data_IF_698162795121
#
_entry.id   IF_698162795121
#
_cell.length_a   1.000
_cell.length_b   1.000
_cell.length_c   1.000
_cell.angle_alpha   90.00
_cell.angle_beta   90.00
_cell.angle_gamma   90.00
#
_symmetry.space_group_name_H-M   'P 1'
#
loop_
_entity.id
_entity.type
_entity.pdbx_description
1 polymer ?
#
# COMPACT_ATOMS: atom_id res chain seq x y z
N UNK A 1 0.53 27.92 16.34
CA UNK A 1 1.24 26.64 16.99
C UNK A 1 1.86 25.32 16.73
N UNK A 2 3.27 25.68 16.66
CA UNK A 2 3.84 24.77 15.52
C UNK A 2 3.74 23.50 15.91
N UNK A 3 2.34 22.74 15.67
CA UNK A 3 2.62 21.58 16.22
C UNK A 3 3.30 20.53 15.29
N UNK A 4 4.45 19.84 15.52
CA UNK A 4 5.04 18.94 14.89
C UNK A 4 4.48 18.12 15.11
N UNK A 5 3.82 17.65 16.06
CA UNK A 5 2.88 16.14 16.66
C UNK A 5 2.04 16.06 15.21
N UNK A 6 1.10 17.08 14.67
CA UNK A 6 0.11 16.98 13.65
C UNK A 6 1.01 16.98 12.50
N UNK A 7 2.29 17.64 12.82
CA UNK A 7 2.77 17.24 11.03
C UNK A 7 3.24 15.72 11.09
N UNK A 8 3.84 15.43 12.00
CA UNK A 8 4.91 14.38 12.16
C UNK A 8 3.37 12.93 11.87
N UNK A 9 2.28 13.24 12.78
CA UNK A 9 0.96 12.20 12.20
C UNK A 9 0.56 12.44 11.06
N UNK A 10 0.54 13.35 10.35
CA UNK A 10 0.16 13.62 8.78
C UNK A 10 0.99 12.41 7.97
N UNK A 11 2.42 12.68 8.07
CA UNK A 11 3.24 11.85 7.69
C UNK A 11 3.14 10.18 7.83
N UNK A 12 3.12 9.87 9.28
CA UNK A 12 2.48 8.31 9.05
C UNK A 12 1.57 8.18 8.98
N UNK A 13 0.74 8.77 8.39
CA UNK A 13 -0.55 8.47 8.24
C UNK A 13 -0.49 8.27 6.19
N UNK A 14 0.18 9.25 5.94
CA UNK A 14 0.32 9.41 4.25
C UNK A 14 1.45 7.87 4.16
N UNK A 15 2.70 7.40 4.75
CA UNK A 15 2.92 6.55 4.69
C UNK A 15 1.84 5.36 4.68
N UNK A 16 1.09 5.12 5.91
CA UNK A 16 0.29 3.64 5.58
C UNK A 16 -0.27 3.93 4.72
N UNK A 17 -1.17 4.80 4.02
CA UNK A 17 -1.67 5.04 2.59
C UNK A 17 -0.67 4.38 1.84
N UNK A 18 0.04 4.92 1.20
CA UNK A 18 1.01 4.47 0.55
C UNK A 18 1.65 3.01 0.71
N UNK A 19 2.02 2.59 1.59
CA UNK A 19 2.36 0.95 2.15
C UNK A 19 0.61 0.15 2.04
N UNK A 20 -0.69 0.35 2.08
CA UNK A 20 -1.60 0.40 2.00
C UNK A 20 -2.15 0.14 -0.08
N UNK A 21 -1.55 0.82 -0.67
CA UNK A 21 -1.63 1.00 -1.87
C UNK A 21 -0.27 -0.14 -2.64
N UNK A 22 0.73 -0.59 -2.04
CA UNK A 22 1.42 -1.11 -2.03
C UNK A 22 1.18 -2.62 -2.01
N UNK A 23 0.61 -2.89 -0.73
CA UNK A 23 -0.07 -4.13 -0.04
C UNK A 23 -1.51 -4.53 -1.32
N UNK A 24 -2.11 -3.82 -1.50
CA UNK A 24 -3.15 -4.32 -2.52
C UNK A 24 -2.67 -4.39 -4.00
N UNK A 25 -1.61 -3.39 -4.14
CA UNK A 25 -0.98 -4.17 -5.64
C UNK A 25 -0.31 -5.40 -5.38
N UNK A 26 0.32 -5.53 -4.76
CA UNK A 26 1.10 -7.10 -4.70
C UNK A 26 0.10 -8.15 -4.36
N UNK A 27 -0.65 -7.66 -3.49
CA UNK A 27 -2.02 -8.98 -3.24
C UNK A 27 -3.08 -9.45 -4.29
N UNK A 28 -2.93 -8.26 -5.03
CA UNK A 28 -3.86 -8.42 -6.35
C UNK A 28 -3.14 -9.61 -7.19
N UNK A 29 -1.99 -8.47 -7.93
CA UNK A 29 -1.14 -9.34 -8.72
C UNK A 29 -0.60 -10.90 -8.55
N UNK A 30 -0.33 -10.69 -7.08
CA UNK A 30 0.01 -12.26 -6.36
C UNK A 30 -1.08 -13.30 -6.06
N UNK A 31 -2.23 -12.83 -6.80
CA UNK A 31 -3.60 -13.84 -7.06
C UNK A 31 -3.47 -14.23 -8.63
N UNK A 32 -3.17 -13.99 -8.97
CA UNK A 32 -3.22 -14.20 -10.51
C UNK A 32 -2.51 -15.43 -10.63
N UNK A 33 -2.68 -16.70 -10.18
CA UNK A 33 -2.33 -18.14 -9.89
C UNK A 33 -3.71 -18.64 -9.72
N UNK A 34 -4.54 -18.26 -8.97
CA UNK A 34 -5.90 -18.36 -8.48
C UNK A 34 -7.21 -17.81 -9.11
N UNK A 35 -6.58 -16.60 -9.80
CA UNK A 35 -7.57 -15.94 -11.04
C UNK A 35 -7.49 -16.68 -12.41
N UNK A 36 -6.34 -16.48 -13.01
CA UNK A 36 -6.09 -17.16 -14.40
C UNK A 36 -5.48 -18.34 -14.80
N UNK A 37 -4.72 -19.01 -13.52
CA UNK A 37 -4.21 -20.00 -13.59
C UNK A 37 -4.03 -21.45 -12.96
N UNK A 38 -5.78 -21.41 -12.29
CA UNK A 38 -6.50 -21.82 -11.61
C UNK A 38 -5.70 -23.44 -12.01
N UNK A 39 -5.93 -23.73 -12.83
CA UNK A 39 -6.01 -25.48 -13.86
C UNK A 39 -4.51 -25.70 -13.82
N UNK A 40 -3.52 -24.75 -13.93
CA UNK A 40 -2.11 -25.22 -13.85
C UNK A 40 -1.28 -25.17 -12.46
N UNK A 41 -2.18 -25.07 -11.52
CA UNK A 41 -1.65 -25.22 -9.95
C UNK A 41 -2.68 -26.31 -9.73
N UNK A 42 -2.15 -27.46 -8.94
CA UNK A 42 -2.73 -28.22 -8.07
C UNK A 42 -3.63 -27.31 -6.56
N UNK A 43 -2.68 -26.50 -6.24
CA UNK A 43 -3.25 -25.86 -4.69
C UNK A 43 -4.22 -25.16 -4.84
N UNK A 44 -4.51 -24.41 -6.17
CA UNK A 44 -5.54 -24.03 -6.69
C UNK A 44 -6.48 -24.60 -6.91
N UNK A 45 -6.18 -26.05 -7.25
CA UNK A 45 -7.47 -26.70 -7.56
C UNK A 45 -9.27 -26.55 -7.10
N UNK A 46 -9.25 -26.85 -5.95
CA UNK A 46 -10.60 -26.21 -4.88
C UNK A 46 -10.98 -25.07 -4.97
N UNK A 47 -10.36 -24.18 -6.34
CA UNK A 47 -10.72 -22.73 -6.42
C UNK A 47 -11.63 -23.00 -7.88
N UNK A 48 -11.62 -23.78 -8.76
CA UNK A 48 -11.96 -23.52 -9.66
C UNK A 48 -13.08 -23.50 -10.34
N UNK A 49 -14.41 -24.05 -8.97
CA UNK A 49 -15.86 -23.27 -9.46
C UNK A 49 -16.05 -22.48 -8.98
N UNK A 50 -14.72 -21.94 -8.20
CA UNK A 50 -15.22 -20.34 -7.75
C UNK A 50 -13.76 -19.09 -8.28
N UNK A 51 -13.30 -19.63 -9.69
CA UNK A 51 -12.55 -18.88 -9.92
C UNK A 51 -13.26 -17.24 -10.66
N UNK A 52 -14.26 -17.28 -11.29
CA UNK A 52 -14.60 -15.75 -11.18
C UNK A 52 -14.89 -15.42 -10.21
N UNK A 53 -14.71 -15.75 -9.09
CA UNK A 53 -14.47 -14.68 -7.74
C UNK A 53 -12.89 -14.69 -7.42
N UNK A 54 -12.36 -14.82 -7.97
CA UNK A 54 -11.18 -14.77 -7.94
C UNK A 54 -10.40 -14.01 -8.92
N UNK A 55 -10.98 -13.91 -9.80
CA UNK A 55 -10.97 -12.85 -11.22
C UNK A 55 -11.68 -11.66 -10.68
N UNK A 56 -13.05 -11.59 -9.98
CA UNK A 56 -13.14 -10.44 -9.91
C UNK A 56 -12.29 -9.34 -8.72
N UNK A 57 -12.20 -10.57 -7.75
CA UNK A 57 -11.61 -10.12 -6.51
C UNK A 57 -9.88 -9.30 -6.89
N UNK A 58 -9.19 -9.91 -7.73
CA UNK A 58 -7.82 -9.83 -8.08
C UNK A 58 -8.22 -8.23 -9.01
N UNK A 59 -8.76 -7.92 -9.76
CA UNK A 59 -8.96 -6.83 -10.67
C UNK A 59 -9.59 -5.67 -10.05
N UNK A 60 -10.55 -5.99 -9.01
CA UNK A 60 -11.39 -4.94 -8.12
C UNK A 60 -9.64 -4.27 -6.78
N UNK A 61 -9.54 -5.38 -6.96
CA UNK A 61 -8.06 -4.78 -5.63
C UNK A 61 -6.82 -4.29 -6.58
N UNK A 62 -6.67 -4.48 -7.26
CA UNK A 62 -5.76 -3.56 -8.32
C UNK A 62 -6.47 -2.35 -8.45
N UNK A 63 -7.52 -2.50 -9.09
CA UNK A 63 -8.44 -1.02 -8.94
C UNK A 63 -7.43 0.13 -8.02
N UNK A 64 -8.57 -0.97 -6.34
CA UNK A 64 -8.14 -0.06 -5.10
C UNK A 64 -6.56 0.06 -5.00
N UNK A 65 -5.40 -0.34 -5.60
CA UNK A 65 -4.49 -0.65 -5.16
C UNK A 65 -3.78 0.95 -5.77
N UNK A 66 -4.16 1.00 -7.30
CA UNK A 66 -4.50 2.58 -8.12
C UNK A 66 -4.94 3.61 -7.31
N UNK A 67 -6.26 3.24 -6.97
CA UNK A 67 -6.64 4.54 -6.21
C UNK A 67 -6.24 5.06 -5.58
N UNK A 68 -5.86 3.98 -4.41
CA UNK A 68 -5.04 4.16 -2.81
C UNK A 68 -3.55 5.05 -3.35
N UNK A 69 -2.73 4.85 -4.14
CA UNK A 69 -1.73 5.56 -5.26
C UNK A 69 -2.46 7.21 -4.90
N UNK A 70 -3.03 7.37 -5.57
CA UNK A 70 -3.88 8.67 -6.33
C UNK A 70 -4.56 9.19 -5.01
N UNK A 71 -4.77 8.66 -4.03
CA UNK A 71 -5.24 9.44 -2.71
C UNK A 71 -3.84 9.38 -1.74
N UNK A 72 -3.19 8.74 -1.84
CA UNK A 72 -1.46 9.21 -0.86
C UNK A 72 -1.10 10.44 -2.04
N UNK A 73 -0.82 10.59 -2.77
CA UNK A 73 -0.40 11.98 -3.69
C UNK A 73 -1.81 12.93 -3.21
N UNK A 74 -2.49 12.43 -2.70
CA UNK A 74 -3.82 13.68 -2.86
C UNK A 74 -3.88 14.04 -1.04
N UNK A 75 -3.40 13.17 -0.14
CA UNK A 75 -3.35 13.32 0.89
C UNK A 75 -1.76 14.19 1.54
N UNK A 76 -0.95 14.38 0.43
CA UNK A 76 0.72 14.80 0.04
C UNK A 76 0.52 16.12 -0.03
N UNK A 77 -0.35 16.23 -0.71
CA UNK A 77 -0.76 17.23 -1.78
C UNK A 77 -1.63 18.29 -1.02
N UNK A 78 -2.36 17.97 -0.09
CA UNK A 78 -3.13 18.79 0.80
C UNK A 78 -4.80 19.05 -0.04
N UNK A 79 -5.36 17.81 -0.83
CA UNK A 79 -6.90 17.84 -0.99
C UNK A 79 -7.45 18.09 -0.47
N UNK A 80 -8.35 18.47 -0.52
CA UNK A 80 -10.22 19.24 -0.09
C UNK A 80 -10.75 17.98 0.18
N UNK A 81 -10.85 16.60 -0.67
CA UNK A 81 -11.45 15.62 -0.20
C UNK A 81 -10.33 14.17 0.11
N UNK A 82 -9.29 14.42 0.22
CA UNK A 82 -8.10 13.51 -0.06
C UNK A 82 -8.72 12.45 1.26
N UNK A 83 -8.42 12.76 2.63
CA UNK A 83 -9.08 12.34 3.70
C UNK A 83 -10.56 11.68 3.85
N UNK A 84 -11.57 12.31 3.03
CA UNK A 84 -12.64 11.29 2.87
C UNK A 84 -12.44 10.08 1.84
N UNK A 85 -12.09 10.17 0.83
CA UNK A 85 -11.55 9.32 -0.50
C UNK A 85 -10.43 8.45 0.15
N UNK A 86 -9.41 8.40 1.20
CA UNK A 86 -8.71 7.78 1.83
C UNK A 86 -9.55 6.43 2.76
N UNK A 87 -10.84 7.26 3.21
CA UNK A 87 -11.15 6.49 4.11
C UNK A 87 -12.72 5.65 3.03
N UNK A 88 -12.60 5.77 2.48
CA UNK A 88 -13.91 5.37 1.76
C UNK A 88 -12.81 4.15 1.10
N UNK A 89 -11.69 4.42 0.17
CA UNK A 89 -11.07 3.35 -0.28
C UNK A 89 -10.70 2.54 0.69
N UNK A 90 -10.32 2.52 2.60
CA UNK A 90 -9.70 2.12 3.20
C UNK A 90 -10.92 0.62 4.07
N UNK A 91 -12.18 1.45 3.79
CA UNK A 91 -12.97 0.36 4.05
C UNK A 91 -13.52 -0.50 3.09
N UNK A 92 -13.82 -0.16 2.01
CA UNK A 92 -14.48 -1.19 0.41
C UNK A 92 -12.91 -1.74 1.18
N UNK A 93 -11.41 -1.60 0.72
CA UNK A 93 -10.48 -2.19 0.20
C UNK A 93 -10.06 -3.19 1.44
N UNK A 94 -11.26 -2.60 2.97
CA UNK A 94 -10.82 -3.79 3.80
C UNK A 94 -12.05 -4.98 3.97
N UNK A 95 -13.26 -4.52 3.18
CA UNK A 95 -14.42 -5.67 2.82
C UNK A 95 -13.63 -6.30 1.87
N UNK A 96 -13.71 -5.65 0.69
CA UNK A 96 -12.94 -6.85 -0.17
C UNK A 96 -12.06 -7.66 0.07
N UNK A 97 -10.62 -7.60 0.81
CA UNK A 97 -9.85 -8.45 1.46
C UNK A 97 -10.54 -9.48 2.41
N UNK A 98 -11.71 -8.88 3.01
CA UNK A 98 -12.33 -9.98 4.20
C UNK A 98 -12.78 -11.02 3.18
N UNK A 99 -13.53 -10.58 2.12
CA UNK A 99 -14.29 -11.80 1.52
C UNK A 99 -13.02 -12.36 1.14
N UNK A 100 -12.24 -11.95 0.48
CA UNK A 100 -10.75 -12.83 0.13
C UNK A 100 -10.46 -13.32 0.91
N UNK A 101 -10.03 -13.37 1.94
CA UNK A 101 -9.63 -13.96 3.44
C UNK A 101 -10.56 -15.20 3.60
N UNK A 102 -11.77 -14.85 3.74
CA UNK A 102 -12.78 -15.95 4.36
C UNK A 102 -13.20 -17.10 2.80
N UNK A 103 -12.97 -16.58 1.72
CA UNK A 103 -12.86 -17.36 0.76
C UNK A 103 -12.10 -18.60 0.23
N UNK A 104 -10.47 -18.23 0.57
CA UNK A 104 -9.55 -18.46 0.69
C UNK A 104 -9.15 -19.24 2.04
N UNK A 105 -9.80 -19.07 3.08
CA UNK A 105 -9.60 -20.02 4.74
C UNK A 105 -10.70 -21.24 3.93
N UNK A 106 -11.70 -20.74 3.77
CA UNK A 106 -12.84 -21.85 3.81
C UNK A 106 -12.77 -22.97 2.82
N UNK A 107 -12.18 -22.55 1.26
CA UNK A 107 -11.99 -23.65 0.03
C UNK A 107 -10.84 -24.20 0.19
N UNK A 108 -9.40 -23.50 0.50
CA UNK A 108 -8.26 -23.85 0.43
C UNK A 108 -7.47 -23.82 1.97
N UNK A 109 -7.80 -23.21 3.01
CA UNK A 109 -7.46 -23.37 4.28
C UNK A 109 -6.39 -22.30 4.28
N UNK A 110 -5.53 -22.05 3.60
CA UNK A 110 -4.69 -21.06 3.41
C UNK A 110 -5.21 -19.24 2.34
N UNK A 111 -4.84 -18.41 3.13
CA UNK A 111 -4.75 -16.93 2.51
C UNK A 111 -4.06 -16.31 2.11
N UNK A 112 -2.79 -16.17 2.50
CA UNK A 112 -1.41 -15.53 1.54
C UNK A 112 -2.04 -15.20 0.35
N UNK A 113 -1.37 -14.37 0.02
CA UNK A 113 -1.31 -13.04 0.46
C UNK A 113 -2.41 -12.20 0.92
N UNK A 114 -3.72 -12.53 0.94
CA UNK A 114 -4.90 -11.56 0.90
C UNK A 114 -4.86 -11.50 2.83
N UNK A 115 -4.53 -12.06 3.11
CA UNK A 115 -4.44 -11.83 4.83
C UNK A 115 -3.42 -10.42 5.06
N UNK A 116 -2.51 -10.23 4.26
CA UNK A 116 -1.21 -9.51 5.09
C UNK A 116 -1.59 -8.03 4.03
N UNK A 117 -2.89 -7.92 2.77
CA UNK A 117 -3.41 -6.67 2.99
C UNK A 117 -4.56 -5.99 3.31
N UNK A 118 -5.38 -7.35 3.47
CA UNK A 118 -6.53 -7.10 4.85
C UNK A 118 -6.03 -6.26 6.23
N UNK A 119 -4.96 -7.00 6.95
CA UNK A 119 -4.53 -6.26 7.96
C UNK A 119 -3.45 -5.39 7.74
N UNK A 120 -3.05 -4.97 6.43
CA UNK A 120 -2.80 -3.92 6.32
C UNK A 120 -3.52 -2.36 6.01
N UNK A 121 -5.06 -2.54 5.19
CA UNK A 121 -5.80 -2.49 4.84
C UNK A 121 -6.80 -1.98 6.02
N UNK A 122 -6.82 -2.73 7.41
CA UNK A 122 -7.53 -2.56 8.81
C UNK A 122 -6.90 -1.76 9.48
N UNK A 123 -5.65 -1.42 9.71
CA UNK A 123 -4.53 -1.11 10.39
C UNK A 123 -4.81 0.74 10.07
N UNK A 124 -4.48 0.47 8.83
CA UNK A 124 -4.72 1.96 8.13
C UNK A 124 -5.69 2.76 8.43
N UNK A 125 -6.63 1.90 8.39
CA UNK A 125 -8.44 2.48 8.08
C UNK A 125 -8.57 2.52 9.88
N UNK A 126 -7.88 2.20 10.81
CA UNK A 126 -8.15 1.96 12.27
C UNK A 126 -7.43 3.50 12.85
N UNK A 127 -5.77 3.59 12.21
CA UNK A 127 -5.09 4.94 11.97
C UNK A 127 -5.68 5.61 11.59
N UNK A 128 -6.71 5.66 10.65
CA UNK A 128 -7.31 7.39 10.06
C UNK A 128 -8.62 7.19 10.65
N UNK A 129 -8.94 6.46 11.25
CA UNK A 129 -10.44 6.82 12.50
C UNK A 129 -9.73 7.40 13.68
N UNK A 130 -8.66 6.53 14.17
CA UNK A 130 -8.32 7.31 15.31
C UNK A 130 -7.74 8.85 15.28
N UNK A 131 -7.52 9.53 14.07
CA UNK A 131 -7.43 10.74 13.51
C UNK A 131 -8.61 11.37 13.57
N UNK A 132 -9.47 10.93 13.26
CA UNK A 132 -11.02 11.64 13.31
C UNK A 132 -11.11 11.82 14.51
N UNK A 133 -11.43 11.24 15.16
CA UNK A 133 -11.45 11.50 16.70
C UNK A 133 -11.40 13.23 17.11
N UNK A 134 -11.90 13.69 18.19
CA UNK A 134 -12.36 15.06 18.76
C UNK A 134 -10.88 15.58 19.49
N UNK A 135 -9.99 15.02 19.41
CA UNK A 135 -8.60 15.51 20.05
C UNK A 135 -7.50 15.50 18.91
N UNK A 136 -7.42 14.90 17.92
CA UNK A 136 -6.48 14.48 17.48
C UNK A 136 -6.85 15.17 15.59
N UNK A 137 -8.24 15.42 14.96
CA UNK A 137 -8.57 15.86 14.22
C UNK A 137 -8.24 17.52 14.19
N UNK A 138 -8.34 18.11 14.95
CA UNK A 138 -7.74 19.12 15.18
C UNK A 138 -6.45 19.71 14.70
N UNK A 139 -5.33 18.65 15.29
CA UNK A 139 -4.04 18.73 14.70
C UNK A 139 -3.84 18.49 13.60
N UNK A 140 -4.45 17.54 12.78
CA UNK A 140 -3.96 16.96 11.73
C UNK A 140 -4.91 17.79 10.84
N UNK A 141 -4.31 18.60 9.33
CA UNK A 141 -5.09 18.89 8.54
C UNK A 141 -4.73 18.76 7.33
N UNK A 142 -5.34 17.69 6.75
CA UNK A 142 -4.56 17.34 5.35
C UNK A 142 -5.69 18.21 4.31
N UNK A 143 -6.10 18.99 4.52
CA UNK A 143 -6.49 19.95 3.23
C UNK A 143 -5.48 20.80 3.01
N UNK A 144 -4.66 21.33 4.05
CA UNK A 144 -3.49 22.55 3.93
C UNK A 144 -2.88 21.93 2.70
N UNK A 145 -2.40 22.49 1.82
CA UNK A 145 -1.19 22.57 0.86
C UNK A 145 -0.11 22.23 1.74
N UNK A 146 1.15 21.49 1.68
CA UNK A 146 2.44 21.10 1.93
C UNK A 146 3.56 22.22 1.10
N UNK A 147 4.37 22.48 2.14
CA UNK A 147 5.77 22.88 1.21
C UNK A 147 6.25 21.86 -0.11
N UNK A 148 7.36 22.44 -1.09
CA UNK A 148 7.78 21.35 -1.93
C UNK A 148 8.52 20.54 -1.55
N UNK A 149 9.65 20.32 0.06
CA UNK A 149 10.15 20.08 0.48
C UNK A 149 9.55 19.11 1.22
N UNK A 150 8.12 19.36 2.13
CA UNK A 150 7.88 18.68 2.62
C UNK A 150 7.27 17.51 1.72
N UNK A 151 6.63 17.60 0.47
CA UNK A 151 6.20 16.86 -0.04
C UNK A 151 6.80 15.70 -0.49
N UNK A 152 8.53 16.03 -1.00
CA UNK A 152 9.54 15.40 -1.18
C UNK A 152 10.30 14.20 -0.07
N UNK A 153 9.92 14.90 0.99
CA UNK A 153 10.39 14.47 2.64
C UNK A 153 9.02 12.99 2.45
N UNK A 154 8.16 13.48 2.49
CA UNK A 154 7.13 12.66 2.83
C UNK A 154 6.58 10.97 1.47
N UNK A 155 6.73 11.68 0.39
CA UNK A 155 7.06 10.65 -0.87
C UNK A 155 8.35 9.88 -0.92
N UNK A 156 9.92 10.49 -0.37
CA UNK A 156 10.81 9.54 -0.66
C UNK A 156 10.48 9.02 0.78
N UNK A 157 10.08 9.12 1.81
CA UNK A 157 9.66 7.58 2.85
C UNK A 157 8.11 6.79 2.51
N UNK A 158 7.30 7.46 1.68
CA UNK A 158 6.00 6.31 1.44
C UNK A 158 7.02 5.59 0.13
N UNK A 159 8.09 6.19 -0.58
CA UNK A 159 8.65 5.16 -1.65
C UNK A 159 9.36 3.88 -1.15
N UNK A 160 10.03 4.42 -0.27
CA UNK A 160 11.37 3.60 0.61
C UNK A 160 10.67 2.28 1.34
N UNK A 161 9.40 2.95 1.79
CA UNK A 161 8.41 2.04 2.89
C UNK A 161 8.25 0.99 1.56
N UNK A 162 7.49 1.08 0.78
CA UNK A 162 6.47 0.44 -0.22
C UNK A 162 8.30 -0.26 -0.88
N UNK A 163 8.92 0.11 -1.28
CA UNK A 163 9.61 -0.45 -2.18
C UNK A 163 10.50 -1.78 -0.85
N UNK A 164 10.55 -1.40 -0.03
CA UNK A 164 11.70 -2.66 0.99
C UNK A 164 10.35 -3.45 1.45
N UNK A 165 9.10 -3.10 1.42
CA UNK A 165 8.22 -4.42 1.81
C UNK A 165 8.40 -5.26 0.59
N UNK A 166 8.38 -4.50 -1.11
CA UNK A 166 8.26 -4.80 -2.32
C UNK A 166 9.64 -6.30 -2.45
N UNK A 167 10.91 -5.51 -2.02
CA UNK A 167 11.84 -6.43 -1.84
C UNK A 167 11.71 -7.68 -1.16
N UNK A 168 11.03 -7.49 -0.01
CA UNK A 168 11.29 -8.10 1.19
C UNK A 168 10.23 -9.29 1.45
N UNK A 169 9.31 -9.36 -0.17
CA UNK A 169 7.86 -10.17 -0.04
C UNK A 169 8.23 -11.46 -0.07
N UNK A 170 9.45 -12.10 -0.63
CA UNK A 170 10.34 -13.57 -0.78
C UNK A 170 9.99 -13.77 0.39
N UNK A 171 10.37 -13.18 1.79
CA UNK A 171 10.32 -13.58 3.07
C UNK A 171 9.61 -13.91 3.59
N UNK A 172 8.46 -13.04 3.60
CA UNK A 172 6.79 -12.98 4.16
C UNK A 172 6.02 -14.30 3.33
N UNK A 173 5.75 -13.92 1.94
CA UNK A 173 5.21 -15.00 1.05
C UNK A 173 5.52 -16.17 0.76
N UNK A 174 7.10 -16.42 0.95
CA UNK A 174 7.90 -17.58 0.26
C UNK A 174 7.24 -18.72 0.78
N UNK A 175 7.61 -18.84 2.13
CA UNK A 175 7.02 -20.22 2.63
C UNK A 175 5.32 -20.64 2.38
N UNK A 176 4.40 -20.25 2.00
CA UNK A 176 3.60 -20.44 1.85
C UNK A 176 2.71 -20.89 -0.21
N UNK A 177 4.02 -20.88 -0.93
CA UNK A 177 4.36 -20.83 -2.06
C UNK A 177 5.31 -21.64 -2.09
N UNK A 178 5.69 -22.68 -1.30
CA UNK A 178 6.72 -23.93 -1.58
C UNK A 178 5.59 -25.03 -2.30
N UNK A 179 5.72 -25.22 -3.28
CA UNK A 179 5.13 -26.50 -4.10
C UNK A 179 5.80 -27.31 -4.85
N UNK A 180 6.02 -28.85 -4.42
CA UNK A 180 7.21 -29.82 -4.75
C UNK A 180 8.14 -29.46 -4.59
N UNK A 181 8.65 -29.00 -3.52
CA UNK A 181 9.85 -28.45 -2.70
C UNK A 181 11.05 -27.16 -4.11
N UNK A 182 10.09 -26.46 -4.47
CA UNK A 182 10.49 -25.11 -5.10
C UNK A 182 9.30 -24.02 -4.59
N UNK A 183 10.36 -22.84 -4.64
CA UNK A 183 9.22 -21.53 -3.82
C UNK A 183 9.11 -21.07 -5.19
N UNK A 184 7.32 -20.38 -5.22
CA UNK A 184 6.88 -19.78 -6.68
C UNK A 184 7.14 -18.12 -6.79
N UNK A 185 7.32 -18.17 -5.54
CA UNK A 185 7.59 -16.64 -5.43
C UNK A 185 9.04 -16.07 -6.14
N UNK A 186 9.83 -17.42 -6.49
CA UNK A 186 11.08 -16.93 -7.32
C UNK A 186 10.46 -16.48 -8.56
N UNK A 187 9.84 -16.69 -9.04
CA UNK A 187 8.85 -16.58 -10.45
C UNK A 187 8.78 -15.12 -10.59
N UNK A 188 8.50 -14.49 -9.65
CA UNK A 188 7.99 -13.00 -9.65
C UNK A 188 9.17 -12.21 -8.95
N UNK A 189 10.73 -12.68 -8.62
CA UNK A 189 11.73 -12.78 -8.14
C UNK A 189 12.55 -11.30 -8.49
N UNK A 190 12.38 -11.16 -10.00
CA UNK A 190 13.12 -9.70 -10.84
C UNK A 190 12.39 -9.26 -10.40
N UNK A 191 11.50 -9.09 -11.00
CA UNK A 191 10.15 -7.79 -11.03
C UNK A 191 10.32 -7.15 -9.60
N UNK A 192 10.03 -8.12 -8.74
CA UNK A 192 9.66 -7.76 -6.97
C UNK A 192 11.12 -6.75 -6.56
N UNK A 193 12.60 -7.54 -7.34
CA UNK A 193 13.73 -6.95 -6.49
C UNK A 193 13.83 -5.48 -7.31
N UNK A 194 13.39 -5.68 -8.93
CA UNK A 194 13.84 -4.48 -9.82
C UNK A 194 12.82 -3.24 -9.43
N UNK A 195 11.46 -3.79 -9.07
CA UNK A 195 10.49 -2.64 -8.63
C UNK A 195 10.70 -2.12 -7.16
N UNK A 196 11.06 -2.50 -6.37
CA UNK A 196 11.37 -2.84 -5.07
C UNK A 196 12.56 -1.42 -4.76
N UNK A 197 13.57 -2.02 -5.50
CA UNK A 197 14.56 -1.37 -5.63
C UNK A 197 14.82 0.14 -5.90
N UNK A 198 14.38 0.36 -7.40
CA UNK A 198 13.81 1.53 -8.09
C UNK A 198 12.78 2.47 -6.63
N UNK A 199 12.11 2.26 -6.22
CA UNK A 199 10.90 3.00 -5.39
C UNK A 199 12.14 3.29 -3.91
N UNK A 200 12.86 2.14 -3.45
CA UNK A 200 13.52 2.52 -2.73
C UNK A 200 14.30 3.43 -2.94
N UNK A 201 15.49 3.33 -3.86
CA UNK A 201 16.42 4.39 -4.13
C UNK A 201 16.00 5.15 -4.59
N UNK A 202 14.60 5.65 -5.46
CA UNK A 202 14.34 6.54 -5.70
C UNK A 202 13.41 7.83 -4.72
N UNK A 203 13.35 6.99 -3.59
CA UNK A 203 12.77 7.39 -2.47
C UNK A 203 14.28 8.23 -1.53
N UNK A 204 15.42 7.63 -1.37
CA UNK A 204 16.45 8.19 -1.30
C UNK A 204 16.51 9.34 -1.52
N UNK A 205 16.51 9.34 -3.08
CA UNK A 205 17.19 10.33 -3.93
C UNK A 205 15.72 11.73 -3.49
N UNK A 206 14.81 10.99 -3.37
CA UNK A 206 14.19 12.34 -2.86
C UNK A 206 13.84 13.18 -1.55
N UNK A 207 14.77 11.95 -0.63
CA UNK A 207 14.83 12.58 0.47
C UNK A 207 16.11 14.02 0.90
N UNK A 208 17.20 13.20 -0.41
CA UNK A 208 18.41 14.02 -0.63
C UNK A 208 17.93 15.41 -1.07
N UNK A 209 17.01 15.25 -1.95
CA UNK A 209 16.62 16.49 -2.98
C UNK A 209 15.76 17.02 -2.00
N UNK A 210 14.73 16.82 -1.22
CA UNK A 210 14.20 17.58 0.08
C UNK A 210 15.16 18.42 0.98
N UNK A 211 16.58 17.49 1.45
CA UNK A 211 16.88 18.99 1.93
C UNK A 211 18.14 19.38 1.43
N UNK A 212 18.37 19.20 -0.19
CA UNK A 212 19.59 20.25 -0.73
C UNK A 212 18.56 20.89 -1.10
N UNK A 213 17.14 21.40 -0.97
CA UNK A 213 16.19 22.23 -1.68
C UNK A 213 16.00 22.79 -0.09
N UNK A 214 15.78 23.03 0.82
CA UNK A 214 16.12 23.47 2.11
C UNK A 214 17.83 24.11 2.49
N UNK A 215 18.61 23.57 1.71
CA UNK A 215 19.96 24.29 1.89
C UNK A 215 20.02 25.49 0.70
N UNK A 216 19.09 25.96 -0.11
CA UNK A 216 18.97 26.54 -1.39
C UNK A 216 19.11 28.21 -0.55
N UNK A 217 19.95 29.03 -0.81
CA UNK A 217 19.34 30.64 -0.45
C UNK A 217 18.42 31.15 -1.07
N UNK A 218 17.66 31.48 0.38
CA UNK A 218 16.14 32.44 -0.19
C UNK A 218 16.31 33.03 -1.08
N UNK A 219 15.65 33.26 -2.63
CA UNK A 219 15.62 34.70 -3.61
C UNK A 219 15.70 35.67 -2.86
N UNK A 220 16.66 36.63 -3.19
CA UNK A 220 16.80 38.18 -3.20
C UNK A 220 15.31 38.48 -3.80
N UNK A 221 14.51 38.95 -2.90
CA UNK A 221 13.81 40.24 -3.52
C UNK A 221 14.05 41.39 -3.78
N UNK A 222 14.26 41.63 -5.07
CA UNK A 222 14.46 42.72 -5.63
C UNK A 222 13.37 43.21 -5.96
#
# INVERSE_FOLDING_TARGET
MNDRTGKVLRIIAIVFMGLTAAMNLLGGIGTVCAAFLTKKYRSEWPLLDYQWLYQTLMIVTIVIGILCIWSTIALARGGKRAYRNALTLLVIGTIVGGIQVYASLSLKGKARPADMKLYTNAVTLLLFLLIRLPGLRDRVDFSKPTSSSDRATTGGLVAIVAGSVVITTELWVGASHVFQGSNWVRLLQAPLIAGGTILTLGGFALLIWANLGALAPAPQQR
#
